data_IF_946381629411
#
_entry.id   IF_946381629411
#
_cell.length_a   1.000
_cell.length_b   1.000
_cell.length_c   1.000
_cell.angle_alpha   90.00
_cell.angle_beta   90.00
_cell.angle_gamma   90.00
#
_symmetry.space_group_name_H-M   'P 1'
#
loop_
_entity.id
_entity.type
_entity.pdbx_description
1 polymer ?
#
# COMPACT_ATOMS: atom_id res chain seq x y z
N UNK A 1 39.72 -1.38 25.56
CA UNK A 1 39.01 -1.84 24.05
C UNK A 1 38.10 -2.90 24.75
N UNK A 2 36.70 -2.20 24.83
CA UNK A 2 35.36 -3.26 25.04
C UNK A 2 35.09 -4.25 24.21
N UNK A 3 35.23 -5.35 24.89
CA UNK A 3 35.05 -6.30 23.52
C UNK A 3 33.60 -6.80 23.84
N UNK A 4 33.02 -6.22 22.86
CA UNK A 4 31.05 -6.30 22.49
C UNK A 4 30.73 -7.88 23.18
N UNK A 5 29.69 -7.30 23.34
CA UNK A 5 29.17 -8.69 23.80
C UNK A 5 28.54 -9.88 23.08
N UNK A 6 28.77 -9.75 21.55
CA UNK A 6 28.71 -10.55 20.44
C UNK A 6 29.65 -12.01 20.56
N UNK A 7 30.73 -11.66 21.32
CA UNK A 7 31.75 -12.79 21.44
C UNK A 7 31.09 -14.13 23.17
N UNK A 8 30.45 -13.22 23.97
CA UNK A 8 29.67 -13.77 24.79
C UNK A 8 28.63 -14.75 24.47
N UNK A 9 27.49 -14.28 23.20
CA UNK A 9 26.61 -14.90 22.34
C UNK A 9 27.04 -15.98 21.39
N UNK A 10 27.87 -15.80 20.90
CA UNK A 10 28.66 -17.24 19.97
C UNK A 10 28.31 -18.47 20.51
N UNK A 11 28.77 -18.66 21.72
CA UNK A 11 28.75 -19.89 22.77
C UNK A 11 27.86 -20.42 23.59
N UNK A 12 26.50 -19.85 23.21
CA UNK A 12 25.58 -20.19 23.66
C UNK A 12 24.57 -21.01 23.18
N UNK A 13 24.52 -22.26 22.93
CA UNK A 13 23.49 -23.11 22.76
C UNK A 13 21.49 -22.43 22.67
N UNK A 14 21.21 -22.25 21.98
CA UNK A 14 19.75 -22.14 21.76
C UNK A 14 18.97 -22.77 22.74
N UNK A 15 18.44 -22.39 23.73
CA UNK A 15 17.39 -22.64 24.73
C UNK A 15 16.16 -23.12 24.31
N UNK A 16 15.49 -22.67 23.12
CA UNK A 16 14.16 -22.87 22.47
C UNK A 16 12.89 -22.93 23.23
N UNK A 17 13.39 -22.01 23.88
CA UNK A 17 12.43 -21.22 24.26
C UNK A 17 10.95 -19.71 24.08
N UNK A 18 10.46 -19.78 23.99
CA UNK A 18 9.72 -19.18 23.69
C UNK A 18 9.44 -17.75 24.58
N UNK A 19 10.21 -16.62 24.02
CA UNK A 19 9.93 -15.23 25.24
C UNK A 19 9.16 -14.07 25.26
N UNK A 20 8.11 -14.19 26.05
CA UNK A 20 7.07 -13.29 26.42
C UNK A 20 6.98 -11.84 26.98
N UNK A 21 6.38 -11.17 26.31
CA UNK A 21 6.47 -10.03 27.04
C UNK A 21 7.54 -8.86 26.67
N UNK A 22 8.50 -9.07 26.32
CA UNK A 22 9.19 -8.62 25.66
C UNK A 22 9.72 -8.10 24.25
N UNK A 23 10.94 -7.41 24.04
CA UNK A 23 11.12 -7.61 22.31
C UNK A 23 11.83 -8.70 21.89
N UNK A 24 11.08 -9.57 20.79
CA UNK A 24 11.18 -10.84 20.41
C UNK A 24 12.22 -10.82 19.32
N UNK A 25 13.03 -11.73 19.41
CA UNK A 25 13.44 -12.10 18.36
C UNK A 25 14.12 -13.79 18.13
N UNK A 26 13.91 -13.90 16.72
CA UNK A 26 14.09 -15.46 16.20
C UNK A 26 15.12 -15.69 16.40
N UNK A 27 16.00 -16.64 17.06
CA UNK A 27 17.16 -17.25 16.64
C UNK A 27 17.26 -18.75 15.93
N UNK A 28 17.64 -18.73 15.13
CA UNK A 28 18.24 -20.30 14.49
C UNK A 28 19.50 -20.53 14.64
N UNK A 29 20.00 -21.79 14.91
CA UNK A 29 21.22 -22.14 14.54
C UNK A 29 21.15 -23.88 13.97
N UNK A 30 22.06 -23.96 12.90
CA UNK A 30 22.45 -25.17 12.27
C UNK A 30 24.05 -25.61 12.50
N UNK A 31 24.46 -26.80 13.02
CA UNK A 31 25.62 -27.20 12.95
C UNK A 31 25.78 -28.15 11.62
N UNK A 32 27.01 -27.25 11.26
CA UNK A 32 27.68 -27.96 9.80
C UNK A 32 28.94 -28.31 9.68
N UNK A 33 28.86 -29.24 9.01
CA UNK A 33 30.18 -30.23 8.93
C UNK A 33 30.90 -30.20 7.66
N UNK A 34 32.13 -29.41 7.31
CA UNK A 34 32.28 -29.73 5.71
C UNK A 34 33.38 -30.18 5.60
N UNK A 35 33.89 -31.15 4.17
CA UNK A 35 34.74 -31.80 4.42
C UNK A 35 36.05 -31.01 3.27
N UNK A 36 36.88 -30.99 3.18
CA UNK A 36 37.82 -29.85 2.14
C UNK A 36 36.98 -29.98 0.91
N UNK A 37 36.74 -28.84 0.30
CA UNK A 37 36.42 -28.95 -1.68
C UNK A 37 34.54 -29.63 -0.97
N UNK A 38 34.17 -29.16 -0.19
CA UNK A 38 32.86 -29.46 0.08
C UNK A 38 32.39 -28.28 0.41
N UNK A 39 30.78 -28.07 -0.29
CA UNK A 39 30.07 -26.91 -0.35
C UNK A 39 28.67 -27.45 0.39
N UNK A 40 28.10 -26.45 1.02
CA UNK A 40 26.61 -26.60 0.98
C UNK A 40 25.85 -25.58 1.54
N UNK A 41 24.23 -25.55 0.97
CA UNK A 41 23.54 -24.12 1.11
C UNK A 41 22.57 -24.67 2.15
N UNK A 42 21.92 -23.28 2.83
CA UNK A 42 21.03 -23.26 3.58
C UNK A 42 20.45 -22.04 3.64
N UNK A 43 18.53 -22.45 3.19
CA UNK A 43 17.83 -21.27 3.29
C UNK A 43 17.43 -20.87 4.09
N UNK A 44 17.14 -19.81 4.80
CA UNK A 44 16.57 -19.24 5.85
C UNK A 44 15.29 -18.49 4.98
N UNK A 45 13.89 -19.19 5.46
CA UNK A 45 12.42 -18.66 5.31
C UNK A 45 11.66 -17.61 6.37
N UNK A 46 11.48 -16.63 6.07
CA UNK A 46 11.10 -15.52 6.89
C UNK A 46 9.83 -15.31 6.26
N UNK A 47 8.13 -15.30 6.57
CA UNK A 47 7.18 -15.47 6.23
C UNK A 47 5.75 -15.48 7.32
N UNK A 48 4.79 -14.43 6.68
CA UNK A 48 3.59 -14.90 7.62
C UNK A 48 2.68 -15.24 6.90
N UNK A 49 2.14 -17.08 7.31
CA UNK A 49 0.94 -17.53 6.21
C UNK A 49 0.49 -18.45 7.53
N UNK A 50 -0.78 -19.41 7.10
CA UNK A 50 -1.71 -19.94 8.52
C UNK A 50 -0.76 -21.01 8.02
N UNK A 51 -0.36 -21.75 9.30
CA UNK A 51 0.22 -23.19 9.49
C UNK A 51 0.04 -23.93 8.42
N UNK A 52 -0.96 -24.68 7.79
CA UNK A 52 -0.35 -25.00 6.45
C UNK A 52 -0.48 -24.66 5.25
N UNK A 53 -0.51 -23.71 4.95
CA UNK A 53 0.52 -23.04 3.62
C UNK A 53 2.09 -22.77 4.49
N UNK A 54 2.21 -22.34 5.57
CA UNK A 54 3.64 -22.66 6.37
C UNK A 54 4.37 -23.32 6.02
N UNK A 55 3.83 -25.03 6.13
CA UNK A 55 4.47 -25.79 6.04
C UNK A 55 4.68 -26.41 4.30
N UNK A 56 3.96 -26.10 3.80
CA UNK A 56 3.99 -26.57 2.44
C UNK A 56 4.76 -25.76 1.75
N UNK A 57 4.77 -24.05 1.95
CA UNK A 57 6.44 -22.86 1.75
C UNK A 57 7.28 -24.01 2.53
N UNK A 58 7.43 -24.14 3.18
CA UNK A 58 8.44 -24.57 4.19
C UNK A 58 9.36 -25.95 2.94
N UNK A 59 8.16 -27.10 2.63
CA UNK A 59 8.38 -28.13 2.17
C UNK A 59 9.16 -27.73 0.82
N UNK A 60 8.93 -26.78 0.20
CA UNK A 60 9.54 -26.40 -1.73
C UNK A 60 10.90 -26.26 -1.23
N UNK A 61 11.56 -25.84 -0.04
CA UNK A 61 13.16 -25.37 0.36
C UNK A 61 13.91 -27.21 1.17
N UNK A 62 13.19 -27.91 0.62
CA UNK A 62 14.02 -29.39 0.57
C UNK A 62 15.02 -29.70 -0.02
N UNK A 63 14.96 -28.69 -1.15
CA UNK A 63 16.69 -28.95 -1.84
C UNK A 63 17.11 -27.36 -1.92
N UNK A 64 17.26 -26.56 -1.36
CA UNK A 64 17.29 -25.24 -1.07
C UNK A 64 18.54 -24.67 -2.34
N UNK A 65 19.44 -24.97 -2.62
CA UNK A 65 20.07 -24.78 -3.78
C UNK A 65 19.73 -24.71 -4.67
N UNK A 66 19.02 -25.44 -5.34
CA UNK A 66 17.85 -25.59 -6.51
C UNK A 66 16.66 -24.45 -6.26
N UNK A 67 15.93 -24.61 -5.34
CA UNK A 67 14.77 -23.76 -5.46
C UNK A 67 15.44 -22.25 -5.08
N UNK A 68 16.11 -22.18 -4.41
CA UNK A 68 16.75 -20.51 -4.31
C UNK A 68 17.52 -20.37 -5.42
N UNK A 69 17.73 -20.99 -6.38
CA UNK A 69 18.28 -20.30 -7.39
C UNK A 69 17.37 -20.12 -8.55
N UNK A 70 16.75 -21.44 -8.76
CA UNK A 70 15.19 -20.77 -9.48
C UNK A 70 14.45 -19.78 -8.85
N UNK A 71 13.82 -19.41 -7.84
CA UNK A 71 13.25 -18.09 -7.25
C UNK A 71 14.00 -17.30 -7.80
N UNK A 72 15.37 -17.07 -7.92
CA UNK A 72 16.23 -16.29 -7.78
C UNK A 72 15.93 -15.27 -9.46
N UNK A 73 16.10 -16.58 -9.97
CA UNK A 73 16.19 -16.30 -11.42
C UNK A 73 14.52 -15.84 -12.06
N UNK A 74 13.79 -15.99 -11.38
CA UNK A 74 12.44 -15.68 -11.45
C UNK A 74 12.11 -14.41 -10.81
N UNK A 75 12.80 -13.75 -9.82
CA UNK A 75 12.92 -12.73 -9.19
C UNK A 75 13.65 -11.30 -10.29
N UNK A 76 14.86 -11.79 -11.01
CA UNK A 76 15.31 -11.48 -11.90
C UNK A 76 14.56 -11.38 -13.09
N UNK A 77 13.93 -12.02 -13.48
CA UNK A 77 13.18 -11.72 -14.63
C UNK A 77 11.68 -10.82 -14.13
N UNK A 78 11.57 -10.75 -13.34
CA UNK A 78 10.28 -10.04 -12.48
C UNK A 78 10.32 -8.36 -12.80
N UNK A 79 11.56 -8.51 -12.58
CA UNK A 79 12.33 -7.06 -11.95
C UNK A 79 12.80 -6.32 -13.14
N UNK A 80 13.81 -7.11 -14.44
CA UNK A 80 13.92 -6.87 -15.25
C UNK A 80 13.03 -6.63 -16.65
N UNK A 81 11.55 -7.31 -16.43
CA UNK A 81 10.86 -7.24 -17.24
C UNK A 81 9.86 -5.50 -16.64
N UNK A 82 9.97 -5.33 -15.57
CA UNK A 82 9.48 -4.13 -15.49
C UNK A 82 9.96 -3.01 -15.37
N UNK A 83 11.77 -3.18 -15.38
CA UNK A 83 12.51 -1.69 -15.61
C UNK A 83 12.60 -1.56 -16.69
N UNK A 84 12.42 -2.86 -17.92
CA UNK A 84 12.65 -2.24 -19.05
C UNK A 84 11.59 -1.43 -20.07
N UNK A 85 10.24 -1.24 -18.95
CA UNK A 85 9.17 -0.35 -19.58
C UNK A 85 9.84 1.09 -19.67
N UNK A 86 10.64 1.44 -19.14
CA UNK A 86 10.59 2.72 -18.92
C UNK A 86 12.54 2.61 -18.66
N UNK A 87 13.28 3.06 -19.67
CA UNK A 87 14.61 3.24 -19.64
C UNK A 87 14.98 5.16 -20.05
N UNK A 88 16.02 5.75 -19.31
CA UNK A 88 16.57 6.77 -19.84
C UNK A 88 18.01 6.50 -20.17
N UNK A 89 18.94 6.95 -20.98
CA UNK A 89 20.34 7.13 -20.86
C UNK A 89 20.79 8.41 -21.35
N UNK A 90 21.37 8.91 -20.16
CA UNK A 90 21.96 9.76 -20.15
C UNK A 90 23.73 9.87 -20.28
N UNK A 91 24.43 11.03 -20.18
CA UNK A 91 25.96 11.53 -20.17
C UNK A 91 26.12 10.77 -18.34
N UNK A 92 24.67 10.71 -17.81
CA UNK A 92 25.27 10.74 -16.08
C UNK A 92 25.02 9.89 -15.65
N UNK A 93 25.96 8.75 -15.26
CA UNK A 93 25.43 6.99 -14.80
C UNK A 93 24.69 6.94 -13.22
N UNK A 94 24.99 7.83 -12.38
CA UNK A 94 23.98 7.91 -11.01
C UNK A 94 22.62 8.39 -11.93
N UNK A 95 22.20 9.11 -12.45
CA UNK A 95 20.98 9.95 -12.90
C UNK A 95 20.32 8.29 -13.86
N UNK A 96 20.89 8.09 -14.39
CA UNK A 96 20.61 6.76 -15.20
C UNK A 96 20.10 5.42 -14.12
N UNK A 97 20.87 5.38 -12.97
CA UNK A 97 20.68 4.29 -12.09
C UNK A 97 19.25 4.69 -11.51
N UNK A 98 19.67 5.91 -10.79
CA UNK A 98 18.45 6.78 -10.07
C UNK A 98 16.98 6.16 -10.97
N UNK A 99 17.04 6.80 -11.58
CA UNK A 99 15.48 6.70 -12.59
C UNK A 99 15.50 5.10 -12.90
N UNK A 100 16.06 4.42 -13.42
CA UNK A 100 16.29 3.08 -14.33
C UNK A 100 15.45 2.02 -13.69
N UNK A 101 15.92 1.95 -12.40
CA UNK A 101 16.37 1.08 -10.56
C UNK A 101 15.37 1.61 -9.94
N UNK A 102 15.89 2.43 -8.95
CA UNK A 102 15.63 3.32 -7.63
C UNK A 102 14.09 3.78 -7.74
N UNK A 103 13.92 4.82 -8.43
CA UNK A 103 12.61 4.78 -8.56
C UNK A 103 11.66 4.09 -9.06
N UNK A 104 11.63 3.46 -10.00
CA UNK A 104 11.03 2.54 -10.20
C UNK A 104 10.29 1.54 -8.94
N UNK A 105 11.92 1.06 -8.48
CA UNK A 105 11.88 -0.10 -7.13
C UNK A 105 11.04 0.59 -6.42
N UNK A 106 11.16 2.11 -5.92
CA UNK A 106 10.75 2.52 -4.51
C UNK A 106 9.28 2.55 -5.14
N UNK A 107 8.68 3.50 -6.35
CA UNK A 107 7.31 3.23 -6.39
C UNK A 107 6.48 2.09 -6.31
N UNK A 108 7.39 1.33 -7.04
CA UNK A 108 6.68 -0.51 -6.79
C UNK A 108 5.98 -0.69 -5.34
N UNK A 109 7.31 -0.69 -4.34
CA UNK A 109 7.47 -1.23 -3.14
C UNK A 109 6.40 0.01 -2.23
N UNK A 110 6.16 1.08 -2.37
CA UNK A 110 5.04 1.90 -1.86
C UNK A 110 3.77 1.15 -2.55
N UNK A 111 3.59 1.31 -3.86
CA UNK A 111 2.39 0.89 -4.29
C UNK A 111 2.16 -0.52 -3.42
N UNK A 112 3.17 -1.76 -3.35
CA UNK A 112 2.34 -2.96 -2.83
C UNK A 112 2.20 -2.61 -1.60
N UNK A 113 3.24 -2.05 -0.60
CA UNK A 113 3.10 -2.19 0.82
C UNK A 113 2.40 -0.71 1.19
N UNK A 114 1.69 -0.11 0.61
CA UNK A 114 0.76 1.03 0.74
C UNK A 114 1.76 2.33 2.21
N UNK A 115 2.90 2.58 1.20
CA UNK A 115 3.56 3.32 2.10
C UNK A 115 3.87 2.79 3.98
N UNK A 116 3.99 1.61 4.12
CA UNK A 116 4.34 0.28 5.17
C UNK A 116 5.77 0.73 5.53
N UNK A 117 6.10 2.29 6.07
CA UNK A 117 7.43 2.23 6.10
C UNK A 117 8.02 1.57 7.41
N UNK A 118 6.76 1.13 8.26
CA UNK A 118 6.92 0.34 9.65
C UNK A 118 6.28 -0.16 10.23
N UNK A 119 6.11 -1.12 11.50
CA UNK A 119 4.90 -1.59 11.69
C UNK A 119 4.17 -0.50 12.70
N UNK A 120 5.10 0.12 13.38
CA UNK A 120 4.86 1.37 14.15
C UNK A 120 3.94 2.05 13.38
N UNK A 121 4.30 2.52 12.16
CA UNK A 121 3.75 3.41 11.80
C UNK A 121 2.26 3.17 10.57
N UNK A 122 2.70 2.26 9.81
CA UNK A 122 1.43 1.82 9.24
C UNK A 122 0.92 -0.12 9.44
N UNK A 123 2.04 -0.50 9.96
CA UNK A 123 1.54 -1.99 10.25
C UNK A 123 0.68 -2.57 11.34
N UNK A 124 0.37 -1.52 12.06
CA UNK A 124 -0.88 -2.02 13.13
C UNK A 124 -2.59 -1.66 12.01
N UNK A 125 -2.02 -1.18 11.18
CA UNK A 125 -3.45 -0.91 10.63
C UNK A 125 -4.23 -2.38 9.59
N UNK A 126 -5.21 -2.12 9.68
CA UNK A 126 -6.03 -3.53 8.83
C UNK A 126 -6.51 -2.57 7.39
N UNK A 127 -5.61 -1.90 6.69
CA UNK A 127 -6.45 -1.48 5.07
C UNK A 127 -5.40 -0.10 4.92
N UNK A 128 -6.06 0.07 3.67
CA UNK A 128 -5.35 1.16 2.67
C UNK A 128 -5.75 2.32 3.37
N UNK A 129 -5.03 3.67 3.32
CA UNK A 129 -5.50 4.59 3.73
C UNK A 129 -5.60 5.36 1.56
N UNK A 130 -7.26 5.61 1.99
CA UNK A 130 -7.90 5.90 0.80
C UNK A 130 -7.06 7.08 -0.26
N UNK A 131 -6.93 8.02 -0.40
CA UNK A 131 -5.92 8.76 -1.16
C UNK A 131 -4.55 8.54 -0.93
N UNK A 132 -3.66 8.04 -0.14
CA UNK A 132 -2.35 7.47 -0.15
C UNK A 132 -2.39 6.09 -1.36
N UNK A 133 -3.31 5.73 -1.26
CA UNK A 133 -3.37 4.11 -2.28
C UNK A 133 -3.58 4.85 -3.84
N UNK A 134 -4.50 5.70 -3.75
CA UNK A 134 -4.77 6.33 -5.01
C UNK A 134 -3.51 7.07 -5.71
N UNK A 135 -2.81 7.67 -5.00
CA UNK A 135 -2.20 8.65 -5.52
C UNK A 135 -0.50 7.41 -5.67
N UNK A 136 -0.55 6.46 -4.82
CA UNK A 136 0.55 5.49 -5.22
C UNK A 136 0.55 4.85 -6.44
N UNK A 137 -0.69 4.45 -6.63
CA UNK A 137 -1.05 3.80 -8.28
C UNK A 137 -0.22 4.51 -9.15
N UNK A 138 -0.42 5.83 -9.11
CA UNK A 138 0.41 6.60 -10.63
C UNK A 138 1.64 6.33 -10.60
N UNK A 139 2.26 6.04 -9.89
CA UNK A 139 4.14 5.89 -9.45
C UNK A 139 4.33 4.34 -10.70
N UNK A 140 3.35 3.96 -10.43
CA UNK A 140 3.57 2.15 -11.29
C UNK A 140 2.27 1.91 -12.74
N UNK A 141 2.09 2.58 -12.96
CA UNK A 141 1.28 2.76 -14.14
C UNK A 141 2.33 1.92 -15.51
N UNK A 142 2.55 2.85 -15.67
CA UNK A 142 4.24 2.75 -16.80
C UNK A 142 4.78 1.33 -16.24
N UNK A 143 4.70 0.67 -15.35
CA UNK A 143 5.38 -0.65 -14.72
C UNK A 143 4.84 -1.92 -14.49
N UNK A 144 3.89 -1.70 -14.60
CA UNK A 144 2.30 -2.80 -14.41
C UNK A 144 1.29 -2.12 -14.33
N UNK A 145 0.20 -2.02 -15.20
CA UNK A 145 -0.51 -2.04 -16.15
C UNK A 145 -1.36 -2.29 -15.57
N UNK A 146 -1.47 -3.46 -15.77
CA UNK A 146 -2.67 -4.56 -14.99
C UNK A 146 -2.52 -4.85 -13.57
N UNK A 147 -1.47 -4.45 -12.73
CA UNK A 147 -2.10 -4.07 -11.07
C UNK A 147 -2.46 -3.34 -11.07
N UNK A 148 -2.25 -2.24 -11.74
CA UNK A 148 -2.87 -0.69 -11.21
C UNK A 148 -3.73 -0.64 -11.48
N UNK A 149 -4.26 -1.10 -12.96
CA UNK A 149 -6.06 -1.30 -12.69
C UNK A 149 -6.57 -1.55 -11.81
N UNK A 150 -6.43 -3.50 -11.48
CA UNK A 150 -6.74 -4.11 -10.34
C UNK A 150 -7.10 -2.98 -9.24
N UNK A 151 -6.16 -2.71 -9.00
CA UNK A 151 -5.84 -1.51 -7.95
C UNK A 151 -6.79 -0.01 -7.58
N UNK A 152 -6.57 0.79 -8.97
CA UNK A 152 -7.88 1.00 -9.12
C UNK A 152 -9.34 0.60 -8.93
N UNK A 153 -9.38 -0.12 -9.32
CA UNK A 153 -11.04 -1.03 -9.68
C UNK A 153 -11.46 -1.26 -7.97
N UNK A 154 -10.17 -1.80 -7.37
CA UNK A 154 -10.22 -2.11 -6.10
C UNK A 154 -10.56 -0.60 -5.06
N UNK A 155 -9.81 0.54 -5.47
CA UNK A 155 -10.13 1.71 -4.72
C UNK A 155 -11.22 2.27 -4.97
N UNK A 156 -11.67 2.36 -6.13
CA UNK A 156 -13.13 2.91 -6.76
C UNK A 156 -14.21 1.84 -6.11
N UNK A 157 -14.24 1.04 -6.01
CA UNK A 157 -15.39 -0.43 -4.93
C UNK A 157 -15.09 -0.01 -3.57
N UNK A 158 -13.86 1.17 -3.14
CA UNK A 158 -14.18 1.41 -1.59
C UNK A 158 -14.16 2.73 -1.72
N UNK A 159 -15.19 3.42 -2.97
CA UNK A 159 -15.80 4.60 -3.34
C UNK A 159 -17.63 4.73 -2.59
N UNK A 160 -18.15 5.20 -1.88
CA UNK A 160 -19.19 5.36 -0.84
C UNK A 160 -20.11 5.90 -2.14
N UNK A 161 -21.30 5.25 -2.04
CA UNK A 161 -22.28 5.65 -3.10
C UNK A 161 -22.93 7.56 -3.12
N UNK A 162 -22.82 7.73 -2.38
CA UNK A 162 -22.62 9.36 -2.14
C UNK A 162 -21.76 10.17 -2.59
N UNK A 163 -20.42 9.47 -3.12
CA UNK A 163 -19.22 10.05 -3.58
C UNK A 163 -17.92 10.31 -3.21
N UNK A 164 -18.19 9.82 -1.77
CA UNK A 164 -16.96 10.07 -0.78
C UNK A 164 -16.15 8.69 -0.40
N UNK A 165 -15.14 9.03 -0.92
CA UNK A 165 -14.02 7.49 -0.17
C UNK A 165 -14.30 6.97 1.16
N UNK A 166 -13.69 5.80 1.69
CA UNK A 166 -13.89 5.79 2.57
C UNK A 166 -12.17 5.58 3.49
N UNK A 167 -12.25 6.39 4.38
CA UNK A 167 -11.05 6.65 5.05
C UNK A 167 -9.67 6.22 5.21
N UNK A 168 -10.40 4.74 5.57
CA UNK A 168 -9.54 3.61 5.84
C UNK A 168 -10.24 2.00 4.86
N UNK A 169 -9.51 1.57 4.07
CA UNK A 169 -10.31 0.63 2.92
C UNK A 169 -9.19 -0.80 3.38
N UNK A 170 -10.24 -1.77 4.37
CA UNK A 170 -9.73 -2.92 5.31
C UNK A 170 -9.12 -3.64 4.39
N UNK A 171 -8.08 -4.33 4.55
CA UNK A 171 -7.71 -5.78 3.43
C UNK A 171 -9.21 -6.67 3.51
N UNK A 172 -10.19 -6.81 4.28
CA UNK A 172 -11.02 -7.70 4.03
C UNK A 172 -12.24 -7.11 3.30
N UNK A 173 -11.82 -6.08 2.93
CA UNK A 173 -13.32 -5.07 1.89
C UNK A 173 -13.74 -5.85 0.93
N UNK A 174 -15.41 -5.32 1.30
CA UNK A 174 -16.88 -6.41 0.61
C UNK A 174 -17.59 -5.10 -0.11
N UNK A 175 -16.93 -4.99 -1.03
CA UNK A 175 -18.12 -4.22 -1.83
C UNK A 175 -19.62 -4.46 -2.06
N UNK A 176 -19.84 -3.13 -1.94
CA UNK A 176 -21.53 -3.08 -1.49
C UNK A 176 -22.02 -3.52 0.01
N UNK A 177 -21.35 -3.28 0.58
CA UNK A 177 -21.84 -4.03 2.07
C UNK A 177 -20.82 -3.41 3.18
N UNK A 178 -20.46 -2.56 3.09
CA UNK A 178 -19.33 -1.76 3.85
C UNK A 178 -20.37 -0.78 4.52
N UNK A 179 -19.91 -0.34 6.19
CA UNK A 179 -20.63 0.77 6.87
C UNK A 179 -19.67 1.94 6.11
N UNK A 180 -20.18 2.61 6.57
CA UNK A 180 -19.74 4.19 5.66
C UNK A 180 -19.26 5.00 7.32
N UNK A 181 -18.45 6.25 7.17
CA UNK A 181 -18.25 6.78 8.04
C UNK A 181 -19.14 7.81 8.73
N UNK A 182 -20.22 7.73 8.16
CA UNK A 182 -21.42 8.22 9.28
C UNK A 182 -22.00 6.79 9.91
N UNK A 183 -21.60 5.88 9.80
CA UNK A 183 -22.22 4.88 10.69
C UNK A 183 -21.42 4.40 12.17
N UNK A 184 -21.89 4.64 13.28
CA UNK A 184 -21.26 4.24 14.05
C UNK A 184 -20.05 3.11 14.52
N UNK A 185 -20.59 2.12 14.00
CA UNK A 185 -19.87 0.64 13.91
C UNK A 185 -18.52 0.86 13.00
N UNK A 186 -18.81 1.83 11.80
CA UNK A 186 -17.36 1.89 11.26
C UNK A 186 -16.08 3.09 11.76
N UNK A 187 -16.95 4.21 12.59
CA UNK A 187 -16.09 5.02 13.45
C UNK A 187 -15.44 4.40 14.42
N UNK A 188 -16.23 3.05 15.21
CA UNK A 188 -15.53 2.30 15.99
C UNK A 188 -14.24 1.34 15.90
N UNK A 189 -14.41 1.15 14.70
CA UNK A 189 -13.69 0.06 14.32
C UNK A 189 -12.31 0.70 13.11
N UNK A 190 -12.59 1.76 12.82
CA UNK A 190 -11.18 2.56 11.99
C UNK A 190 -10.89 3.24 12.83
N UNK A 191 -11.39 4.25 13.81
CA UNK A 191 -11.35 5.27 14.55
C UNK A 191 -11.32 6.78 13.25
N UNK A 192 -12.11 6.74 12.14
CA UNK A 192 -12.02 7.47 11.27
C UNK A 192 -13.80 8.29 11.30
N UNK A 193 -14.04 9.41 12.60
CA UNK A 193 -15.32 10.21 12.10
C UNK A 193 -15.77 10.40 11.44
N UNK A 194 -15.19 10.44 9.96
CA UNK A 194 -15.77 11.92 9.30
C UNK A 194 -14.85 11.39 7.60
N UNK A 195 -15.54 11.40 6.58
CA UNK A 195 -14.88 12.02 5.63
C UNK A 195 -13.50 12.72 5.52
N UNK A 196 -12.58 12.74 4.79
CA UNK A 196 -12.08 13.48 4.16
C UNK A 196 -12.55 14.10 3.27
N UNK A 197 -11.91 15.13 2.59
CA UNK A 197 -12.51 16.19 1.54
C UNK A 197 -12.05 16.20 0.17
N UNK A 198 -10.98 15.11 0.11
CA UNK A 198 -10.12 15.09 -1.27
C UNK A 198 -9.68 13.62 -1.94
N UNK A 199 -10.37 12.65 -0.83
CA UNK A 199 -10.15 10.87 -0.77
C UNK A 199 -10.23 10.57 -2.51
N UNK A 200 -11.87 11.08 -2.79
CA UNK A 200 -12.24 10.59 -3.81
C UNK A 200 -11.92 11.38 -5.46
N UNK A 201 -11.06 12.50 -5.20
CA UNK A 201 -10.87 13.27 -6.09
C UNK A 201 -9.55 12.62 -6.73
N UNK A 202 -8.68 12.15 -6.07
CA UNK A 202 -7.66 11.34 -6.57
C UNK A 202 -7.74 10.59 -7.54
N UNK A 203 -8.89 9.79 -7.22
CA UNK A 203 -8.93 9.10 -8.81
C UNK A 203 -9.32 9.32 -10.32
N UNK A 204 -9.67 11.06 -10.13
CA UNK A 204 -9.60 11.66 -11.54
C UNK A 204 -7.72 11.75 -11.90
N UNK A 205 -7.24 11.96 -11.91
CA UNK A 205 -5.44 11.96 -12.03
C UNK A 205 -5.48 10.90 -11.99
N UNK A 206 -5.77 9.62 -11.50
CA UNK A 206 -5.01 8.51 -11.22
C UNK A 206 -5.78 7.73 -12.50
N UNK A 207 -7.04 7.47 -12.87
CA UNK A 207 -7.81 7.30 -14.02
C UNK A 207 -7.37 7.48 -15.20
N UNK A 208 -7.11 9.38 -15.34
CA UNK A 208 -6.33 10.07 -16.14
C UNK A 208 -5.30 9.52 -17.07
N UNK A 209 -4.16 9.38 -15.98
CA UNK A 209 -2.78 8.78 -16.06
C UNK A 209 -3.06 7.27 -16.72
N UNK A 210 -4.12 6.24 -15.99
CA UNK A 210 -4.11 5.16 -16.61
C UNK A 210 -4.71 4.97 -17.80
N UNK A 211 -5.97 6.04 -18.29
CA UNK A 211 -5.96 5.69 -19.60
C UNK A 211 -4.85 6.43 -20.33
N UNK A 212 -4.42 7.10 -20.44
CA UNK A 212 -3.23 7.89 -21.00
C UNK A 212 -2.39 7.09 -21.47
N UNK A 213 -1.67 6.37 -20.24
CA UNK A 213 -0.85 5.18 -20.77
C UNK A 213 -1.24 4.20 -21.70
N UNK A 214 -2.27 3.32 -21.34
CA UNK A 214 -2.77 2.42 -22.29
C UNK A 214 -3.56 2.24 -22.78
N UNK A 215 -4.15 4.20 -23.32
CA UNK A 215 -5.35 4.05 -24.17
C UNK A 215 -6.80 2.88 -24.25
N UNK A 216 -6.77 2.74 -23.02
CA UNK A 216 -7.96 1.16 -23.09
C UNK A 216 -9.14 2.32 -22.18
N UNK A 217 -9.92 3.23 -23.17
CA UNK A 217 -10.79 4.03 -23.48
C UNK A 217 -12.17 3.37 -22.31
N UNK A 218 -12.23 1.71 -22.91
CA UNK A 218 -13.32 1.19 -22.48
C UNK A 218 -13.54 1.13 -20.87
N UNK A 219 -12.19 1.26 -20.57
CA UNK A 219 -12.09 1.46 -18.66
C UNK A 219 -12.98 2.01 -17.67
N UNK A 220 -13.32 3.14 -18.65
CA UNK A 220 -14.61 4.52 -18.16
C UNK A 220 -15.87 3.73 -18.00
N UNK A 221 -16.17 3.10 -18.78
CA UNK A 221 -17.52 2.29 -18.91
C UNK A 221 -17.28 1.17 -17.90
N UNK A 222 -16.73 1.08 -17.77
CA UNK A 222 -16.06 -0.28 -16.75
C UNK A 222 -17.37 -0.58 -15.26
N UNK A 223 -18.40 -1.12 -15.27
CA UNK A 223 -19.10 -0.75 -13.69
C UNK A 223 -18.51 -1.48 -12.79
N UNK A 224 -18.61 -1.06 -11.49
CA UNK A 224 -18.00 -0.84 -10.13
C UNK A 224 -18.55 -0.40 -9.37
N UNK A 225 -19.12 -2.11 -8.51
CA UNK A 225 -19.96 -1.59 -6.84
C UNK A 225 -19.40 -0.43 -6.17
N UNK A 226 -20.24 0.52 -5.17
CA UNK A 226 -19.62 1.19 -4.74
C UNK A 226 -19.71 0.39 -2.97
N UNK A 227 -19.21 1.06 -2.49
CA UNK A 227 -18.59 0.42 -0.95
C UNK A 227 -19.65 -0.09 -0.02
N UNK A 228 -20.52 0.83 0.17
CA UNK A 228 -22.01 0.24 0.85
C UNK A 228 -23.03 -0.02 -0.17
N UNK A 229 -23.71 0.45 -1.43
CA UNK A 229 -24.85 -0.06 -2.09
C UNK A 229 -24.48 0.44 -3.40
N UNK A 230 -25.18 -0.08 -4.55
CA UNK A 230 -25.16 0.38 -5.68
C UNK A 230 -24.22 0.20 -6.60
N UNK A 231 -24.05 0.03 -7.75
CA UNK A 231 -23.17 0.36 -8.95
C UNK A 231 -23.02 0.71 -9.83
N UNK A 232 -21.45 1.53 -10.72
CA UNK A 232 -21.75 2.44 -11.58
C UNK A 232 -20.70 2.37 -12.16
N UNK A 233 -20.88 3.14 -13.41
CA UNK A 233 -19.45 3.32 -13.99
C UNK A 233 -17.87 3.47 -13.70
N UNK A 234 -17.22 3.76 -14.02
CA UNK A 234 -15.75 4.22 -13.64
C UNK A 234 -16.31 6.00 -13.65
N UNK A 235 -17.08 6.12 -14.74
CA UNK A 235 -17.46 7.63 -15.43
C UNK A 235 -18.32 8.29 -14.05
N UNK A 236 -19.30 7.16 -13.73
CA UNK A 236 -20.04 7.65 -12.64
C UNK A 236 -20.05 7.76 -11.32
N UNK A 237 -18.57 6.78 -10.65
CA UNK A 237 -17.82 7.42 -10.00
C UNK A 237 -17.22 8.41 -9.55
N UNK A 238 -16.31 8.97 -11.18
CA UNK A 238 -15.89 10.54 -11.04
C UNK A 238 -16.67 11.20 -10.96
N UNK A 239 -17.75 11.26 -11.21
CA UNK A 239 -18.97 12.67 -11.49
C UNK A 239 -19.66 12.47 -9.79
N UNK A 240 -19.77 11.43 -9.26
CA UNK A 240 -20.08 11.23 -7.81
C UNK A 240 -19.27 12.23 -7.04
N UNK A 241 -17.87 11.42 -7.15
CA UNK A 241 -16.34 12.27 -6.20
C UNK A 241 -16.61 14.02 -6.11
N UNK A 242 -17.32 14.72 -7.48
CA UNK A 242 -17.12 15.78 -8.22
C UNK A 242 -18.27 16.46 -7.01
N UNK A 243 -19.51 15.67 -7.53
CA UNK A 243 -21.01 15.78 -6.59
C UNK A 243 -20.91 15.93 -5.53
N UNK A 244 -20.02 14.81 -4.45
CA UNK A 244 -19.66 14.81 -3.07
C UNK A 244 -18.84 16.35 -2.56
N UNK A 245 -17.83 17.13 -3.09
CA UNK A 245 -17.12 17.72 -2.84
C UNK A 245 -18.00 19.46 -3.07
N UNK A 246 -19.03 19.55 -4.32
CA UNK A 246 -19.82 20.54 -4.57
C UNK A 246 -21.33 20.71 -3.88
N UNK A 247 -21.50 19.54 -3.26
CA UNK A 247 -23.05 19.79 -2.32
C UNK A 247 -22.28 19.63 -0.79
N UNK A 248 -20.90 20.30 -0.86
CA UNK A 248 -20.32 20.73 0.51
C UNK A 248 -19.21 21.86 0.95
N UNK A 249 -19.72 22.54 -0.35
CA UNK A 249 -19.45 24.23 -0.58
C UNK A 249 -19.88 24.73 0.56
N UNK A 250 -18.47 25.84 1.11
CA UNK A 250 -19.24 26.89 2.33
C UNK A 250 -19.40 27.62 1.78
N UNK A 251 -19.94 28.98 2.88
CA UNK A 251 -20.79 30.40 2.04
C UNK A 251 -20.10 31.04 1.29
N UNK A 252 -18.89 30.87 1.02
CA UNK A 252 -17.77 31.48 -0.50
C UNK A 252 -17.44 30.68 -1.25
N UNK A 253 -18.21 29.53 -1.44
CA UNK A 253 -18.45 28.57 -2.79
C UNK A 253 -16.66 27.92 -2.78
N UNK A 254 -16.37 27.64 -1.86
CA UNK A 254 -14.94 27.02 -1.46
C UNK A 254 -15.44 25.21 -1.02
N UNK A 255 -14.78 24.26 -1.49
CA UNK A 255 -14.71 23.19 -0.60
C UNK A 255 -14.71 23.25 0.47
N UNK A 256 -15.43 22.34 1.31
CA UNK A 256 -14.72 22.37 2.62
C UNK A 256 -13.84 21.20 2.95
N UNK A 257 -13.27 21.68 4.07
CA UNK A 257 -12.42 20.79 4.57
C UNK A 257 -12.49 19.29 5.00
N UNK A 258 -13.85 19.52 5.91
CA UNK A 258 -14.29 17.97 6.27
C UNK A 258 -13.30 17.90 7.72
N UNK A 259 -13.54 15.99 7.84
CA UNK A 259 -12.68 16.00 9.04
C UNK A 259 -10.98 16.19 8.65
N UNK A 260 -10.28 16.21 7.36
CA UNK A 260 -9.19 16.35 6.95
C UNK A 260 -9.38 16.28 5.93
N UNK A 261 -7.92 17.31 5.10
CA UNK A 261 -8.04 17.23 3.42
C UNK A 261 -6.38 16.70 3.61
N UNK A 262 -5.61 16.59 2.56
CA UNK A 262 -4.46 16.66 2.03
C UNK A 262 -3.30 16.53 2.77
N UNK A 263 -3.45 17.83 3.71
CA UNK A 263 -3.31 17.77 5.15
C UNK A 263 -3.41 17.33 6.16
N UNK A 264 -3.26 16.44 7.12
CA UNK A 264 -3.98 15.99 7.74
C UNK A 264 -3.86 16.11 9.25
N UNK A 265 -2.60 17.19 9.21
CA UNK A 265 -2.16 17.86 10.73
C UNK A 265 -3.36 19.19 11.08
N UNK A 266 -3.90 19.89 9.69
CA UNK A 266 -4.81 21.17 9.97
C UNK A 266 -6.18 20.24 10.48
N UNK A 267 -5.80 20.11 11.34
CA UNK A 267 -7.20 19.83 11.72
C UNK A 267 -7.85 20.96 12.29
N UNK A 268 -9.22 21.59 11.84
CA UNK A 268 -9.56 23.02 12.76
C UNK A 268 -9.96 23.22 13.92
N UNK A 269 -9.51 23.85 15.07
CA UNK A 269 -9.17 23.73 16.48
C UNK A 269 -10.12 24.01 16.93
N UNK A 270 -11.46 24.19 16.08
CA UNK A 270 -12.88 23.64 16.82
C UNK A 270 -14.30 23.54 15.74
N UNK A 271 -14.75 22.74 16.10
CA UNK A 271 -16.21 22.47 15.68
C UNK A 271 -17.18 23.66 15.11
N UNK A 272 -16.50 24.66 15.65
CA UNK A 272 -17.50 26.20 14.82
C UNK A 272 -16.19 26.24 13.64
N UNK A 273 -15.05 25.58 13.30
CA UNK A 273 -14.60 25.95 11.92
C UNK A 273 -14.15 24.67 10.93
N UNK A 274 -15.70 23.90 10.68
CA UNK A 274 -15.61 22.99 10.06
C UNK A 274 -15.41 23.35 8.87
N UNK A 275 -15.20 25.01 8.23
CA UNK A 275 -14.86 25.68 7.23
C UNK A 275 -13.08 26.01 7.00
N UNK A 276 -12.81 25.90 7.84
CA UNK A 276 -10.71 26.32 7.82
C UNK A 276 -10.60 27.44 6.55
N UNK A 277 -10.67 26.56 5.89
CA UNK A 277 -10.34 27.04 4.32
C UNK A 277 -11.04 28.61 3.72
N UNK A 278 -12.17 28.41 4.21
CA UNK A 278 -12.55 29.44 3.71
C UNK A 278 -12.29 30.87 5.40
N UNK A 279 -11.64 30.59 6.64
CA UNK A 279 -11.26 31.24 6.98
C UNK A 279 -10.00 31.82 6.82
N UNK A 280 -9.53 31.35 6.76
CA UNK A 280 -8.44 31.59 6.41
C UNK A 280 -8.45 32.84 4.32
N UNK A 281 -9.34 32.73 3.89
CA UNK A 281 -9.61 33.40 2.89
C UNK A 281 -10.08 34.59 3.43
N UNK A 282 -10.48 34.91 4.34
CA UNK A 282 -11.20 36.37 5.14
C UNK A 282 -9.85 37.18 5.94
N UNK A 283 -8.65 36.45 5.98
CA UNK A 283 -7.55 37.35 6.49
C UNK A 283 -6.48 37.78 5.51
#
# INVERSE_FOLDING_TARGET
MSRGLGDVYKRQKLDNELNYNGNGCGALSADILLQPGETTTIAFVLGMKYDKEATAIMGRYKNPAITCQKELEELITFWSRRFANFQVKTPSPEFNTMINTWNAYNCFMTFIWSRAASFIYCGLRNGYGYRDTVQDIQGVIHLAPEMAADKIRFMLSAQVNNGGGLPLVKFTHNPGHEDTPDDASYVKETGHPAYRADDALWLFPTVYKYVAETGDLKFVDEVIPFANKEEGSVYEHLKRAIDFSIKRLGRHGMPAGLYADWNDCLRPVSYTHLRAHETLANL
#
